data_IF_606157096603
#
_entry.id   IF_606157096603
#
_cell.length_a   1.000
_cell.length_b   1.000
_cell.length_c   1.000
_cell.angle_alpha   90.00
_cell.angle_beta   90.00
_cell.angle_gamma   90.00
#
_symmetry.space_group_name_H-M   'P 1'
#
loop_
_entity.id
_entity.type
_entity.pdbx_description
1 polymer ?
#
# COMPACT_ATOMS: atom_id res chain seq x y z
N UNK A 1 5.51 -7.05 9.98
CA UNK A 1 4.22 -7.43 9.99
C UNK A 1 3.69 -7.09 8.96
N UNK A 2 2.34 -7.28 7.98
CA UNK A 2 1.52 -6.69 7.68
C UNK A 2 0.28 -6.24 7.51
N UNK A 3 0.06 -4.91 7.91
CA UNK A 3 -0.83 -4.26 8.53
C UNK A 3 -2.16 -3.84 8.15
N UNK A 4 -2.23 -3.55 7.43
CA UNK A 4 -3.66 -2.43 6.47
C UNK A 4 -3.81 -3.66 4.69
N UNK A 5 -4.99 -3.77 4.62
CA UNK A 5 -4.80 -3.92 3.10
C UNK A 5 -6.13 -3.20 3.00
N UNK A 6 -6.13 -2.91 1.69
CA UNK A 6 -7.29 -1.79 0.48
C UNK A 6 -7.37 -2.42 -0.84
N UNK A 7 -8.43 -2.94 -1.47
CA UNK A 7 -9.26 -3.25 -2.96
C UNK A 7 -9.54 -2.20 -3.41
N UNK A 8 -8.75 -1.48 -4.58
CA UNK A 8 -9.23 -0.80 -5.64
C UNK A 8 -10.34 -1.25 -6.38
N UNK A 9 -10.43 -2.69 -6.89
CA UNK A 9 -11.30 -3.11 -7.69
C UNK A 9 -11.11 -4.34 -7.33
N UNK A 10 -12.24 -5.44 -7.84
CA UNK A 10 -12.23 -7.02 -7.34
C UNK A 10 -10.81 -8.09 -7.92
N UNK A 11 -9.75 -7.12 -8.78
CA UNK A 11 -8.52 -7.93 -9.00
C UNK A 11 -7.17 -7.19 -8.37
N UNK A 12 -6.91 -5.62 -8.19
CA UNK A 12 -6.14 -5.07 -7.36
C UNK A 12 -6.19 -4.46 -5.98
N UNK A 13 -5.45 -4.72 -5.62
CA UNK A 13 -5.57 -4.30 -3.92
C UNK A 13 -3.96 -4.41 -3.70
N UNK A 14 -3.83 -3.84 -2.56
CA UNK A 14 -2.46 -2.81 -1.57
C UNK A 14 -2.49 -3.24 -0.65
N UNK A 15 -1.58 -3.42 0.17
CA UNK A 15 -0.94 -3.78 1.59
C UNK A 15 0.13 -2.84 2.02
N UNK A 16 0.11 -2.01 3.23
CA UNK A 16 1.09 -1.78 4.06
C UNK A 16 1.21 -2.43 5.63
N UNK A 17 2.55 -2.11 5.89
CA UNK A 17 2.97 -2.61 7.18
C UNK A 17 4.46 -2.23 7.31
N UNK A 18 4.78 -2.70 8.28
CA UNK A 18 6.29 -2.34 8.95
C UNK A 18 7.50 -2.40 8.14
N UNK A 19 8.65 -1.67 8.56
CA UNK A 19 9.50 -1.72 7.50
C UNK A 19 9.34 -0.80 6.55
N UNK A 20 8.71 -0.19 6.51
CA UNK A 20 8.08 0.58 4.72
C UNK A 20 7.59 -0.79 4.06
N UNK A 21 6.91 -1.68 4.23
CA UNK A 21 6.19 -3.02 3.29
C UNK A 21 5.12 -1.91 2.65
N UNK A 22 5.36 -1.89 1.33
CA UNK A 22 3.85 -1.94 0.77
C UNK A 22 3.62 -3.05 -0.66
N UNK A 23 2.73 -3.94 -0.57
CA UNK A 23 2.81 -5.06 -1.93
C UNK A 23 1.71 -4.28 -2.47
N UNK A 24 1.65 -5.20 -3.84
CA UNK A 24 0.33 -4.47 -4.67
C UNK A 24 0.00 -6.09 -5.39
N UNK A 25 -1.12 -6.51 -5.17
CA UNK A 25 -1.82 -7.32 -6.35
C UNK A 25 -2.31 -6.99 -7.66
N UNK A 26 -2.75 -7.65 -8.50
CA UNK A 26 -3.32 -7.22 -9.94
C UNK A 26 -4.21 -8.83 -10.03
N UNK A 27 -4.29 -9.58 -9.11
CA UNK A 27 -4.48 -10.75 -9.90
C UNK A 27 -5.43 -11.53 -8.56
N UNK A 28 -6.36 -10.33 -7.51
CA UNK A 28 -7.02 -10.87 -6.82
C UNK A 28 -6.87 -11.26 -5.51
N UNK A 29 -5.30 -11.41 -5.26
CA UNK A 29 -4.49 -11.32 -4.11
C UNK A 29 -3.53 -12.85 -3.86
N UNK A 30 -3.54 -13.70 -5.73
CA UNK A 30 -3.28 -15.02 -6.04
C UNK A 30 -1.47 -14.32 -5.58
N UNK A 31 -0.93 -13.07 -6.80
CA UNK A 31 0.37 -12.95 -6.01
C UNK A 31 0.38 -11.36 -6.21
N UNK A 32 1.34 -11.24 -4.88
CA UNK A 32 2.02 -9.76 -4.64
C UNK A 32 3.17 -9.69 -5.36
N UNK A 33 3.55 -7.84 -5.66
CA UNK A 33 4.20 -7.60 -5.48
C UNK A 33 4.90 -6.41 -4.97
N UNK A 34 6.38 -6.71 -4.56
CA UNK A 34 6.63 -5.84 -3.31
C UNK A 34 6.96 -4.35 -4.19
N UNK A 35 6.30 -3.22 -3.77
CA UNK A 35 6.52 -1.42 -4.26
C UNK A 35 7.59 -1.05 -3.67
N UNK A 36 8.50 -0.68 -4.50
CA UNK A 36 9.32 -0.03 -3.69
C UNK A 36 9.24 1.64 -3.54
N UNK A 37 9.73 1.77 -2.39
CA UNK A 37 9.55 3.37 -1.58
C UNK A 37 10.71 3.79 -1.05
N UNK A 38 10.89 4.85 -0.46
CA UNK A 38 11.95 6.04 0.41
C UNK A 38 11.90 5.64 1.71
N UNK A 39 10.86 5.03 2.34
CA UNK A 39 10.70 4.87 3.26
C UNK A 39 11.03 3.64 3.70
N UNK A 40 11.48 3.80 5.35
CA UNK A 40 11.18 2.12 6.49
C UNK A 40 10.13 2.68 7.76
N UNK A 41 9.97 3.69 7.82
CA UNK A 41 8.73 3.94 8.98
C UNK A 41 7.40 2.62 8.53
N UNK A 42 7.19 2.47 9.79
CA UNK A 42 6.50 1.24 9.93
C UNK A 42 4.97 2.38 8.96
N UNK A 43 3.93 1.89 8.42
CA UNK A 43 2.73 1.93 7.59
C UNK A 43 1.24 1.71 8.61
N UNK A 44 1.11 2.22 8.57
CA UNK A 44 -0.46 1.82 9.66
C UNK A 44 -2.01 2.15 8.80
N UNK A 45 -1.50 3.09 8.06
CA UNK A 45 -2.95 3.63 7.09
C UNK A 45 -3.00 3.26 5.71
N UNK A 46 -3.85 3.11 5.08
CA UNK A 46 -3.92 2.86 3.65
C UNK A 46 -5.27 3.29 2.97
N UNK A 47 -5.43 4.22 2.58
CA UNK A 47 -6.53 4.38 1.49
C UNK A 47 -6.62 5.24 -0.29
N UNK A 48 -7.85 4.74 -0.74
CA UNK A 48 -7.54 5.14 -2.32
C UNK A 48 -9.16 5.56 -2.68
N UNK A 49 -9.19 7.23 -2.70
CA UNK A 49 -10.04 7.98 -3.35
C UNK A 49 -10.34 7.61 -4.38
N UNK A 50 -9.28 7.08 -5.44
CA UNK A 50 -9.81 6.55 -6.46
C UNK A 50 -8.75 5.26 -7.20
N UNK A 51 -9.10 4.87 -8.12
CA UNK A 51 -8.09 3.52 -8.57
C UNK A 51 -6.72 4.09 -8.59
N UNK A 52 -6.09 5.46 -8.91
CA UNK A 52 -5.00 5.42 -9.35
C UNK A 52 -3.86 6.17 -8.56
N UNK A 53 -4.77 6.32 -7.39
CA UNK A 53 -4.27 7.24 -6.31
C UNK A 53 -4.32 6.96 -4.95
N UNK A 54 -3.56 6.36 -4.33
CA UNK A 54 -3.92 6.29 -3.07
C UNK A 54 -2.38 7.46 -2.06
N UNK A 55 -2.73 6.88 -0.58
CA UNK A 55 -2.33 7.31 0.25
C UNK A 55 -1.74 6.82 1.47
N UNK A 56 -0.32 6.32 2.03
CA UNK A 56 0.24 5.63 3.28
C UNK A 56 0.09 6.13 4.10
N UNK A 57 -0.42 6.45 5.33
CA UNK A 57 0.29 7.25 6.74
C UNK A 57 1.21 6.30 7.92
N UNK A 58 2.28 6.70 8.67
CA UNK A 58 2.94 5.73 9.33
C UNK A 58 3.63 6.86 10.49
N UNK A 59 4.71 6.08 11.01
CA UNK A 59 5.21 6.44 12.20
C UNK A 59 5.86 7.75 11.39
N UNK A 60 6.65 9.25 12.92
CA UNK A 60 6.76 10.26 12.48
C UNK A 60 6.12 11.13 11.30
N UNK A 61 4.87 10.55 11.79
CA UNK A 61 4.28 11.49 10.33
C UNK A 61 4.33 11.21 9.13
N UNK A 62 4.48 10.31 9.03
CA UNK A 62 4.67 9.93 7.40
C UNK A 62 3.99 9.95 6.60
N UNK A 63 3.94 10.11 5.27
CA UNK A 63 2.78 10.67 4.72
C UNK A 63 3.04 10.27 3.06
N UNK A 64 3.07 8.69 2.38
CA UNK A 64 3.52 8.95 1.39
C UNK A 64 2.33 8.64 0.26
N UNK A 65 2.03 9.38 -0.83
CA UNK A 65 2.01 9.18 -2.02
C UNK A 65 2.24 7.92 -3.12
N UNK A 66 0.91 6.72 -2.94
CA UNK A 66 0.75 5.72 -3.46
C UNK A 66 0.16 5.90 -5.20
N UNK A 67 1.13 5.62 -6.08
CA UNK A 67 0.65 5.49 -7.34
C UNK A 67 0.51 4.28 -8.59
N UNK A 68 -0.93 3.77 -8.54
CA UNK A 68 -1.19 3.08 -9.48
C UNK A 68 -0.74 3.14 -10.98
N UNK A 69 0.50 2.85 -11.58
CA UNK A 69 0.56 3.04 -12.62
C UNK A 69 0.60 1.67 -13.45
#
# INVERSE_FOLDING_TARGET
DLLRIRFTDSKVGWVVGERGSIFRTTDAGFTWVEQENGTKAALYGLTFPDPGRGWASGERGTILQITAR
#
